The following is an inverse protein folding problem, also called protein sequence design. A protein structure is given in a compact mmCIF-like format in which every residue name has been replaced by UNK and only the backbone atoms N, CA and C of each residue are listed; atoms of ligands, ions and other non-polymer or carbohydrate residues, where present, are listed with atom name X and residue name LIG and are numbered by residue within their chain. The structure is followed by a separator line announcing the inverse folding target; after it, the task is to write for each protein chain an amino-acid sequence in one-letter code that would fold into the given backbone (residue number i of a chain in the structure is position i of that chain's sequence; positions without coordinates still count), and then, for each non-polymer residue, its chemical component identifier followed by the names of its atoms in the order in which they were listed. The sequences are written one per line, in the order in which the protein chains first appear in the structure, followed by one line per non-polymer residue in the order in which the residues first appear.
data_IF_297188185212
#
_entry.id   IF_297188185212
#
_cell.length_a   1.000
_cell.length_b   1.000
_cell.length_c   1.000
_cell.angle_alpha   90.00
_cell.angle_beta   90.00
_cell.angle_gamma   90.00
#
_symmetry.space_group_name_H-M   'P 1'
#
loop_
_entity.id
_entity.type
_entity.pdbx_description
1 polymer ?
#
# COMPACT_ATOMS: atom_id res chain seq x y z
N UNK A 1 4.02 -43.85 -15.27
CA UNK A 1 3.70 -43.95 -16.98
C UNK A 1 3.52 -42.29 -16.35
N UNK A 2 4.78 -41.77 -17.21
CA UNK A 2 5.14 -40.52 -17.34
C UNK A 2 4.33 -39.53 -17.85
N UNK A 3 3.90 -38.51 -17.65
CA UNK A 3 2.93 -37.68 -18.89
C UNK A 3 3.93 -36.62 -18.44
N UNK A 4 5.21 -35.72 -19.41
CA UNK A 4 5.71 -34.74 -18.73
C UNK A 4 4.46 -33.82 -19.57
N UNK A 5 4.71 -31.99 -18.60
CA UNK A 5 3.99 -31.29 -18.64
C UNK A 5 4.55 -30.60 -19.87
N UNK A 6 4.32 -30.51 -21.31
CA UNK A 6 4.76 -29.74 -22.29
C UNK A 6 5.29 -28.38 -22.29
N UNK A 7 6.70 -28.31 -22.62
CA UNK A 7 7.11 -26.59 -22.46
C UNK A 7 6.00 -25.41 -23.28
N UNK A 8 5.70 -25.07 -22.39
CA UNK A 8 4.56 -23.46 -23.09
C UNK A 8 5.13 -22.08 -22.78
N UNK A 9 6.07 -22.63 -22.09
CA UNK A 9 6.86 -21.26 -21.18
C UNK A 9 8.25 -20.22 -21.62
N UNK A 10 7.92 -20.61 -23.14
CA UNK A 10 9.61 -20.04 -23.94
C UNK A 10 9.04 -19.45 -25.02
N UNK A 11 7.42 -18.91 -24.85
CA UNK A 11 6.80 -17.67 -25.57
C UNK A 11 7.44 -16.56 -25.37
N UNK A 12 7.19 -15.92 -23.93
CA UNK A 12 7.01 -14.67 -23.74
C UNK A 12 8.87 -13.91 -23.78
N UNK A 13 9.18 -14.44 -23.44
CA UNK A 13 11.14 -13.83 -23.41
C UNK A 13 11.79 -13.35 -24.91
N UNK A 14 10.99 -14.15 -26.12
CA UNK A 14 10.84 -13.79 -27.70
C UNK A 14 10.47 -12.86 -28.17
N UNK A 15 9.13 -12.36 -27.63
CA UNK A 15 8.36 -11.02 -28.39
C UNK A 15 9.13 -10.06 -28.69
N UNK A 16 9.71 -9.66 -27.64
CA UNK A 16 10.69 -7.94 -28.24
C UNK A 16 11.64 -8.30 -29.31
N UNK A 17 12.27 -9.06 -29.09
CA UNK A 17 13.11 -9.91 -29.86
C UNK A 17 12.63 -9.91 -31.39
N UNK A 18 11.46 -11.03 -31.61
CA UNK A 18 10.66 -11.05 -32.84
C UNK A 18 10.25 -9.79 -33.47
N UNK A 19 9.45 -8.92 -32.43
CA UNK A 19 9.15 -7.43 -33.37
C UNK A 19 10.45 -6.76 -33.65
N UNK A 20 11.46 -6.49 -32.46
CA UNK A 20 12.57 -5.87 -33.18
C UNK A 20 13.21 -6.60 -34.64
N UNK A 21 13.29 -7.67 -35.25
CA UNK A 21 14.14 -8.20 -36.13
C UNK A 21 12.67 -7.79 -36.94
N UNK A 22 11.30 -8.00 -37.03
CA UNK A 22 10.16 -7.17 -37.81
C UNK A 22 10.60 -5.63 -38.40
N UNK A 23 10.61 -4.99 -36.94
CA UNK A 23 10.82 -3.33 -37.29
C UNK A 23 12.24 -3.55 -37.90
N UNK A 24 12.90 -3.70 -37.67
CA UNK A 24 14.79 -3.80 -38.51
C UNK A 24 14.41 -4.07 -39.93
N UNK A 25 13.61 -5.35 -40.38
CA UNK A 25 13.29 -5.90 -41.91
C UNK A 25 12.34 -4.82 -42.54
N UNK A 26 11.38 -4.22 -41.67
CA UNK A 26 11.01 -2.95 -42.13
C UNK A 26 11.33 -2.07 -42.82
N UNK A 27 12.11 -1.30 -41.83
CA UNK A 27 13.12 -0.35 -41.87
C UNK A 27 13.98 -0.34 -43.10
N UNK A 28 14.86 -1.87 -43.29
CA UNK A 28 15.68 -1.68 -44.21
C UNK A 28 14.70 -2.00 -45.57
N UNK A 29 13.58 -2.93 -45.48
CA UNK A 29 13.06 -2.72 -46.43
C UNK A 29 12.66 -1.30 -47.66
N UNK A 30 12.15 -0.24 -46.35
CA UNK A 30 12.07 1.09 -46.96
C UNK A 30 13.18 1.82 -47.11
N UNK A 31 14.54 1.26 -46.49
CA UNK A 31 15.50 2.15 -47.28
C UNK A 31 15.98 1.68 -48.61
N UNK A 32 15.98 0.51 -48.94
CA UNK A 32 16.14 0.21 -50.03
C UNK A 32 14.81 0.24 -50.64
N UNK A 33 13.68 0.49 -50.70
CA UNK A 33 12.16 0.97 -51.77
C UNK A 33 12.35 2.21 -52.04
N UNK A 34 13.20 3.20 -51.34
CA UNK A 34 12.74 4.87 -51.58
C UNK A 34 14.33 5.26 -52.05
N UNK A 35 14.21 5.80 -52.77
CA UNK A 35 15.55 6.71 -53.48
C UNK A 35 16.49 7.50 -52.65
N UNK A 36 17.11 7.13 -51.10
CA UNK A 36 17.72 7.75 -50.25
C UNK A 36 18.84 8.07 -50.79
N UNK A 37 19.48 9.28 -50.26
CA UNK A 37 20.98 9.29 -50.44
C UNK A 37 21.72 8.53 -49.77
N UNK A 38 23.09 7.88 -49.98
CA UNK A 38 24.29 7.14 -49.50
C UNK A 38 24.44 7.68 -47.93
N UNK A 39 24.46 8.88 -47.52
CA UNK A 39 24.78 9.78 -46.44
C UNK A 39 23.19 9.08 -45.43
N UNK A 40 21.68 9.53 -46.55
CA UNK A 40 20.81 9.49 -44.99
C UNK A 40 20.79 7.52 -44.75
N UNK A 41 21.19 7.09 -45.69
CA UNK A 41 21.12 5.14 -45.31
C UNK A 41 21.94 5.18 -44.31
N UNK A 42 23.67 5.98 -44.12
CA UNK A 42 24.28 5.30 -43.26
C UNK A 42 23.92 6.07 -41.91
N UNK A 43 23.06 6.94 -41.87
CA UNK A 43 22.72 7.85 -40.43
C UNK A 43 21.75 6.91 -39.98
N UNK A 44 20.67 6.31 -40.66
CA UNK A 44 19.54 5.59 -40.44
C UNK A 44 20.33 3.89 -39.97
N UNK A 45 21.41 3.42 -40.69
CA UNK A 45 21.86 2.18 -40.01
C UNK A 45 22.98 2.40 -38.89
N UNK A 46 22.82 3.69 -38.73
CA UNK A 46 23.89 3.63 -37.23
C UNK A 46 22.98 4.07 -36.41
N UNK A 47 21.86 4.90 -36.29
CA UNK A 47 20.76 4.93 -35.41
C UNK A 47 20.02 3.42 -35.29
N UNK A 48 19.84 2.61 -35.67
CA UNK A 48 19.69 1.41 -35.49
C UNK A 48 20.12 0.58 -34.87
N UNK A 49 21.57 0.46 -35.11
CA UNK A 49 22.72 -0.01 -34.06
C UNK A 49 22.52 0.53 -32.52
N UNK A 50 22.66 1.75 -32.75
CA UNK A 50 22.23 2.33 -31.40
C UNK A 50 21.02 2.17 -30.60
N UNK A 51 20.01 1.80 -31.40
CA UNK A 51 18.75 1.41 -31.18
C UNK A 51 18.78 0.16 -30.44
N UNK A 52 19.39 -0.59 -31.21
CA UNK A 52 19.96 -2.11 -30.29
C UNK A 52 20.66 -2.22 -29.67
N UNK A 53 22.03 -1.49 -29.18
CA UNK A 53 22.63 -1.32 -28.48
C UNK A 53 21.95 -1.21 -27.45
N UNK A 54 21.40 0.10 -27.17
CA UNK A 54 20.27 0.37 -26.41
C UNK A 54 19.05 -0.24 -25.73
N UNK A 55 18.88 -1.03 -26.08
CA UNK A 55 18.33 -2.01 -26.02
C UNK A 55 18.81 -3.64 -25.44
N UNK A 56 19.98 -3.51 -25.42
CA UNK A 56 20.72 -4.81 -25.06
C UNK A 56 21.26 -4.18 -23.97
N UNK A 57 22.10 -2.72 -23.98
CA UNK A 57 22.48 -2.41 -22.44
C UNK A 57 21.50 -1.56 -21.56
N UNK A 58 20.15 -1.47 -21.94
CA UNK A 58 18.85 -1.63 -21.04
C UNK A 58 17.77 -2.06 -20.95
N UNK A 59 18.00 -3.80 -21.40
CA UNK A 59 16.97 -4.55 -20.99
C UNK A 59 15.91 -3.94 -20.54
N UNK A 60 14.46 -3.92 -21.19
CA UNK A 60 13.59 -3.24 -20.64
C UNK A 60 13.30 -3.89 -19.22
N UNK A 61 12.89 -2.84 -18.25
CA UNK A 61 12.47 -3.68 -16.91
C UNK A 61 11.83 -5.21 -16.85
N UNK A 62 13.11 -6.02 -15.79
CA UNK A 62 13.06 -7.58 -16.33
C UNK A 62 11.17 -7.82 -16.29
N UNK A 63 10.21 -8.36 -16.96
CA UNK A 63 9.10 -8.98 -16.87
C UNK A 63 9.27 -9.25 -15.50
N UNK A 64 7.95 -8.63 -14.81
CA UNK A 64 8.05 -9.36 -12.94
C UNK A 64 7.38 -10.43 -13.18
N UNK A 65 8.37 -11.50 -12.88
CA UNK A 65 7.59 -13.49 -12.65
C UNK A 65 6.90 -13.29 -12.01
N UNK A 66 5.79 -13.97 -13.04
CA UNK A 66 4.47 -13.19 -11.92
C UNK A 66 4.21 -14.29 -10.86
N UNK A 67 4.87 -15.26 -10.60
CA UNK A 67 4.73 -16.32 -9.42
C UNK A 67 6.06 -16.24 -7.91
N UNK A 68 6.92 -15.17 -8.03
CA UNK A 68 7.15 -15.10 -6.71
C UNK A 68 7.21 -14.83 -5.82
N UNK A 69 6.38 -15.47 -5.18
CA UNK A 69 5.90 -15.46 -3.58
C UNK A 69 7.38 -15.57 -3.07
N UNK A 70 8.02 -14.69 -2.56
CA UNK A 70 9.26 -14.82 -2.11
C UNK A 70 9.25 -15.62 -0.33
N UNK A 71 8.46 -15.19 0.25
CA UNK A 71 7.92 -15.09 1.40
C UNK A 71 6.80 -16.03 2.02
N UNK A 72 6.04 -15.74 1.14
CA UNK A 72 4.27 -16.15 1.67
C UNK A 72 4.04 -17.33 1.04
N UNK A 73 3.57 -18.10 2.07
CA UNK A 73 2.80 -19.67 1.64
C UNK A 73 1.30 -19.40 1.27
N UNK A 74 0.58 -20.32 1.28
CA UNK A 74 -0.98 -20.50 0.68
C UNK A 74 -1.56 -20.03 2.00
N UNK A 75 -2.41 -18.92 1.65
CA UNK A 75 -3.43 -17.96 2.82
C UNK A 75 -4.78 -18.68 3.07
N UNK A 76 -5.42 -19.32 3.98
CA UNK A 76 -6.58 -19.80 3.83
C UNK A 76 -7.32 -18.53 4.07
N UNK A 77 -8.20 -17.87 3.98
CA UNK A 77 -9.29 -16.05 3.76
C UNK A 77 -10.85 -17.12 4.14
N UNK A 78 -11.05 -16.74 4.94
CA UNK A 78 -12.64 -16.53 4.66
C UNK A 78 -13.44 -15.68 5.16
N UNK A 79 -14.41 -15.83 4.15
CA UNK A 79 -15.96 -14.49 4.24
C UNK A 79 -16.58 -15.05 5.14
N UNK A 80 -16.74 -14.34 6.39
CA UNK A 80 -17.94 -14.09 7.65
C UNK A 80 -17.52 -15.23 8.61
N UNK A 81 -17.64 -15.06 9.94
CA UNK A 81 -18.17 -15.53 11.04
C UNK A 81 -16.51 -16.38 11.33
N UNK A 82 -15.83 -16.06 12.96
CA UNK A 82 -15.34 -17.06 13.48
C UNK A 82 -16.38 -18.58 13.92
N UNK A 83 -16.37 -19.55 13.29
CA UNK A 83 -16.64 -20.75 14.35
C UNK A 83 -15.78 -20.55 15.39
N UNK A 84 -16.33 -20.86 16.58
CA UNK A 84 -15.96 -20.86 17.98
C UNK A 84 -14.16 -21.66 18.48
N UNK A 85 -14.02 -22.30 17.27
CA UNK A 85 -12.52 -22.82 17.04
C UNK A 85 -11.69 -22.21 16.38
N UNK A 86 -11.53 -21.13 15.47
CA UNK A 86 -11.12 -20.52 14.67
C UNK A 86 -10.63 -19.57 14.85
N UNK A 87 -9.27 -19.78 15.84
CA UNK A 87 -8.87 -18.34 16.46
C UNK A 87 -7.42 -17.93 15.83
N UNK A 88 -7.30 -19.09 14.66
CA UNK A 88 -5.85 -18.95 14.10
C UNK A 88 -6.14 -18.69 12.69
N UNK A 89 -7.43 -18.25 12.18
CA UNK A 89 -7.57 -18.35 10.42
C UNK A 89 -8.32 -16.87 10.23
N UNK A 90 -7.49 -16.40 9.12
CA UNK A 90 -7.66 -14.96 8.99
C UNK A 90 -9.20 -15.04 8.15
N UNK A 91 -9.59 -13.71 8.34
CA UNK A 91 -11.23 -13.60 8.30
C UNK A 91 -11.27 -11.98 7.70
N UNK A 92 -12.42 -12.04 6.96
CA UNK A 92 -12.83 -10.58 6.60
C UNK A 92 -14.24 -9.99 6.71
N UNK A 93 -13.93 -8.79 7.48
CA UNK A 93 -15.14 -8.62 7.95
C UNK A 93 -15.44 -6.51 6.89
N UNK A 94 -16.30 -6.94 6.58
CA UNK A 94 -16.69 -5.47 5.66
C UNK A 94 -17.18 -3.78 6.58
N UNK A 95 -16.10 -3.22 6.54
CA UNK A 95 -16.51 -1.80 7.41
C UNK A 95 -17.48 -1.39 7.01
N UNK A 96 -17.48 -0.65 5.56
CA UNK A 96 -18.04 0.34 4.69
C UNK A 96 -17.77 -0.09 3.15
N UNK A 97 -18.52 0.49 2.72
CA UNK A 97 -18.57 0.62 0.90
C UNK A 97 -18.23 1.50 0.43
N UNK A 98 -18.44 3.08 1.87
CA UNK A 98 -18.00 4.51 1.54
C UNK A 98 -17.62 4.68 2.44
N UNK A 99 -16.20 4.81 2.88
CA UNK A 99 -15.07 4.63 1.68
C UNK A 99 -15.13 2.88 1.64
N UNK A 100 -14.67 1.85 0.59
CA UNK A 100 -14.40 0.87 0.80
C UNK A 100 -13.83 0.29 1.58
N UNK A 101 -14.02 0.18 2.71
CA UNK A 101 -13.35 -0.59 3.92
C UNK A 101 -13.67 -1.94 4.88
N UNK A 102 -12.32 -2.73 4.89
CA UNK A 102 -12.44 -3.96 5.00
C UNK A 102 -11.80 -4.17 6.26
N UNK A 103 -12.06 -4.69 7.89
CA UNK A 103 -11.02 -5.52 8.57
C UNK A 103 -10.46 -6.89 8.22
N UNK A 104 -9.24 -7.17 8.09
CA UNK A 104 -8.94 -8.32 7.73
C UNK A 104 -8.76 -8.75 9.37
N UNK A 105 -8.97 -10.05 9.72
CA UNK A 105 -9.17 -10.03 11.02
C UNK A 105 -7.96 -11.84 11.15
N UNK A 106 -7.11 -11.91 12.21
CA UNK A 106 -6.05 -12.48 12.00
C UNK A 106 -5.22 -12.35 11.17
N UNK A 107 -4.33 -11.40 10.67
CA UNK A 107 -3.29 -11.37 8.96
C UNK A 107 -2.03 -11.45 9.94
N UNK A 108 -1.84 -10.91 10.84
CA UNK A 108 -0.58 -11.02 11.29
C UNK A 108 -0.44 -12.42 12.51
N UNK A 109 0.61 -12.90 13.19
CA UNK A 109 0.56 -13.37 14.11
C UNK A 109 0.87 -12.50 15.24
N UNK A 110 0.73 -12.57 16.50
CA UNK A 110 1.45 -12.04 17.80
C UNK A 110 2.88 -11.50 17.83
N UNK A 111 3.78 -13.09 17.26
CA UNK A 111 5.19 -12.67 17.04
C UNK A 111 5.78 -11.77 16.14
N UNK A 112 4.76 -11.90 14.90
CA UNK A 112 4.74 -11.10 13.28
C UNK A 112 4.76 -9.58 14.31
N UNK A 113 3.74 -9.18 14.99
CA UNK A 113 3.27 -7.98 15.73
C UNK A 113 5.23 -7.80 16.70
N UNK A 114 5.20 -7.79 17.25
CA UNK A 114 6.15 -7.97 18.11
C UNK A 114 7.48 -7.67 17.30
N UNK A 115 7.65 -8.81 16.55
CA UNK A 115 9.30 -8.49 15.19
C UNK A 115 8.80 -7.46 15.43
N UNK A 116 7.96 -6.94 14.27
CA UNK A 116 8.14 -6.19 13.21
C UNK A 116 7.96 -4.45 14.40
N UNK A 117 7.42 -4.06 15.53
CA UNK A 117 7.47 -3.05 16.55
C UNK A 117 9.63 -3.52 16.76
N UNK A 118 9.84 -4.27 17.41
CA UNK A 118 11.40 -4.76 17.50
C UNK A 118 12.23 -4.01 16.53
N UNK A 119 11.60 -3.78 15.65
CA UNK A 119 12.98 -3.79 13.93
C UNK A 119 12.59 -2.04 13.96
N UNK A 120 12.01 -1.56 14.25
CA UNK A 120 11.72 -0.09 14.34
C UNK A 120 11.89 0.69 15.69
N UNK A 121 11.69 -0.05 16.75
CA UNK A 121 11.84 1.10 18.12
C UNK A 121 12.15 1.98 18.89
N UNK A 122 13.37 1.41 18.32
CA UNK A 122 14.65 2.37 18.28
C UNK A 122 14.98 3.73 17.46
N UNK A 123 14.02 3.37 16.90
CA UNK A 123 14.30 4.64 15.39
C UNK A 123 13.16 5.47 15.44
N UNK A 124 12.27 4.97 16.15
CA UNK A 124 11.01 6.35 16.30
C UNK A 124 11.08 7.46 16.95
N UNK A 125 10.82 8.35 16.03
CA UNK A 125 10.90 9.99 16.02
C UNK A 125 9.40 10.59 16.00
N UNK A 126 9.38 11.88 16.38
CA UNK A 126 8.20 12.22 16.54
C UNK A 126 8.10 12.31 14.94
N UNK A 127 6.35 12.31 14.98
CA UNK A 127 5.97 12.65 13.40
C UNK A 127 5.95 13.56 12.70
N UNK A 128 6.25 13.89 11.01
CA UNK A 128 6.28 15.13 10.49
C UNK A 128 4.82 14.85 10.01
N UNK A 129 4.34 15.60 9.38
CA UNK A 129 3.07 15.65 8.04
C UNK A 129 4.00 15.91 6.94
N UNK A 130 3.25 15.07 5.73
CA UNK A 130 3.38 15.76 4.48
C UNK A 130 3.42 17.14 3.87
N UNK A 131 4.15 18.09 3.51
CA UNK A 131 3.75 19.50 3.38
C UNK A 131 5.17 20.21 4.75
N UNK A 132 6.15 19.44 5.43
CA UNK A 132 7.32 20.06 5.51
C UNK A 132 7.39 21.30 6.73
N UNK A 133 5.88 21.68 6.92
CA UNK A 133 5.33 22.33 8.18
C UNK A 133 5.56 21.17 9.05
N UNK A 134 6.37 22.15 10.38
CA UNK A 134 5.83 21.21 11.59
C UNK A 134 4.87 22.26 12.41
N UNK A 135 3.40 21.80 12.09
CA UNK A 135 2.41 21.83 12.63
C UNK A 135 2.29 21.19 13.71
N UNK A 136 3.29 21.39 14.34
CA UNK A 136 3.01 21.15 15.86
C UNK A 136 1.18 20.88 16.37
N UNK A 137 0.93 19.85 16.57
CA UNK A 137 -0.60 19.19 17.18
C UNK A 137 -1.16 18.53 16.06
N UNK A 138 -0.97 18.85 14.73
CA UNK A 138 -1.95 17.46 13.68
C UNK A 138 -1.83 16.17 13.28
N UNK A 139 -0.36 15.75 13.78
CA UNK A 139 -0.48 14.49 14.90
C UNK A 139 1.11 14.63 15.74
N UNK A 140 0.51 13.75 17.06
CA UNK A 140 1.31 13.24 18.40
C UNK A 140 2.00 12.31 18.35
N UNK A 141 2.02 11.24 17.40
CA UNK A 141 2.41 10.35 17.23
C UNK A 141 3.72 10.26 16.78
N UNK A 142 5.04 8.77 17.80
CA UNK A 142 6.23 9.31 16.89
C UNK A 142 6.13 7.66 16.27
N UNK A 143 7.14 8.06 15.28
CA UNK A 143 7.50 6.80 13.93
C UNK A 143 8.27 6.91 13.43
N UNK A 144 9.04 5.30 12.19
CA UNK A 144 9.72 5.13 11.31
C UNK A 144 9.75 4.47 10.43
N UNK A 145 10.67 4.44 9.50
CA UNK A 145 10.05 4.19 8.00
C UNK A 145 11.58 2.72 8.24
N UNK A 146 10.44 0.92 7.61
CA UNK A 146 11.18 0.12 7.43
C UNK A 146 11.17 -0.34 6.16
N UNK A 147 12.52 -0.30 5.47
CA UNK A 147 12.63 -1.37 4.56
C UNK A 147 11.88 -2.25 4.42
N UNK A 148 11.02 -2.76 3.24
CA UNK A 148 9.97 -3.92 3.27
C UNK A 148 10.73 -5.09 3.02
N UNK A 149 12.04 -4.68 1.76
CA UNK A 149 13.19 -6.40 1.70
C UNK A 149 14.18 -5.91 2.41
N UNK A 150 15.35 -6.94 2.65
CA UNK A 150 16.79 -6.91 3.20
C UNK A 150 16.56 -6.53 4.51
N UNK A 151 15.82 -6.11 4.98
CA UNK A 151 15.63 -5.74 6.88
C UNK A 151 15.09 -7.03 7.47
N UNK A 152 14.28 -7.54 7.07
CA UNK A 152 13.89 -8.95 7.86
C UNK A 152 12.88 -9.57 7.06
N UNK A 153 13.36 -11.27 6.86
CA UNK A 153 12.15 -11.94 6.06
C UNK A 153 10.47 -12.12 6.80
N UNK A 154 10.49 -11.88 7.73
CA UNK A 154 9.27 -11.54 8.65
C UNK A 154 8.72 -10.25 7.79
N UNK A 155 8.98 -9.41 8.16
CA UNK A 155 8.47 -8.38 7.64
C UNK A 155 8.20 -8.07 6.25
N UNK A 156 9.23 -8.64 4.93
CA UNK A 156 8.59 -9.44 3.97
C UNK A 156 7.84 -10.22 3.36
N UNK A 157 7.66 -11.15 4.32
CA UNK A 157 6.73 -12.19 4.30
C UNK A 157 5.21 -11.48 4.49
N UNK A 158 5.00 -10.45 5.39
CA UNK A 158 3.77 -9.75 5.67
C UNK A 158 3.64 -8.44 4.58
N UNK A 159 4.77 -7.94 3.96
CA UNK A 159 4.30 -6.85 2.83
C UNK A 159 3.75 -7.64 1.91
N UNK A 160 4.17 -8.94 1.60
CA UNK A 160 4.02 -9.94 0.51
C UNK A 160 2.33 -10.58 0.57
N UNK A 161 1.90 -10.33 1.74
CA UNK A 161 0.42 -11.14 2.34
C UNK A 161 -0.01 -10.14 2.17
N UNK A 162 -0.07 -9.40 2.65
CA UNK A 162 -0.62 -7.80 2.01
C UNK A 162 -0.84 -7.61 0.94
N UNK A 163 -0.18 -7.54 -0.11
CA UNK A 163 -0.10 -7.23 -1.43
C UNK A 163 -0.90 -8.11 -1.73
N UNK A 164 -0.64 -9.46 -1.62
CA UNK A 164 -1.23 -11.01 -2.35
C UNK A 164 -3.12 -10.62 -1.86
N UNK A 165 -3.59 -10.53 -0.85
CA UNK A 165 -4.77 -9.92 -0.22
C UNK A 165 -5.22 -8.73 -0.89
N UNK A 166 -4.84 -8.02 -1.55
CA UNK A 166 -4.90 -6.33 -2.32
C UNK A 166 -4.88 -6.94 -3.80
N UNK A 167 -4.30 -8.08 -4.23
CA UNK A 167 -4.33 -8.10 -5.33
C UNK A 167 -3.12 -7.01 -6.00
N UNK A 168 -2.39 -6.65 -5.60
CA UNK A 168 -1.67 -5.96 -6.47
C UNK A 168 0.28 -5.85 -5.98
N UNK A 169 0.79 -5.55 -6.94
CA UNK A 169 2.59 -6.16 -6.98
C UNK A 169 2.77 -5.69 -5.72
N UNK A 170 3.93 -6.03 -5.11
CA UNK A 170 4.30 -5.59 -3.37
C UNK A 170 5.19 -4.52 -3.90
N UNK A 171 5.95 -4.12 -4.77
CA UNK A 171 6.77 -3.17 -5.43
C UNK A 171 5.68 -1.59 -5.62
N UNK A 172 4.21 -1.88 -5.69
CA UNK A 172 3.38 -0.53 -5.14
C UNK A 172 3.28 -0.18 -4.59
N UNK A 173 3.72 -0.95 -3.26
CA UNK A 173 3.67 -0.23 -1.66
C UNK A 173 4.72 0.56 -1.63
N UNK A 174 5.01 1.53 -0.77
CA UNK A 174 5.81 2.46 -0.03
C UNK A 174 6.71 1.34 1.18
N UNK A 175 8.07 2.15 1.66
CA UNK A 175 8.33 1.84 2.49
C UNK A 175 7.23 1.57 3.87
N UNK A 176 7.31 0.36 4.82
CA UNK A 176 6.46 0.33 6.04
C UNK A 176 6.63 0.99 7.00
N UNK A 177 5.66 2.01 7.04
CA UNK A 177 5.79 3.18 8.20
C UNK A 177 5.44 2.66 9.79
N UNK A 178 6.21 2.61 10.68
CA UNK A 178 5.69 2.04 11.91
C UNK A 178 5.78 3.14 12.75
N UNK A 179 4.53 3.28 13.87
CA UNK A 179 3.55 3.93 14.74
C UNK A 179 3.73 3.49 16.14
N UNK A 180 3.79 4.86 16.78
CA UNK A 180 3.88 5.01 18.68
C UNK A 180 2.71 5.69 18.63
N UNK A 181 2.08 6.02 19.47
CA UNK A 181 0.21 6.30 20.13
C UNK A 181 0.66 5.74 21.70
N UNK A 182 1.19 7.00 22.57
CA UNK A 182 1.35 6.96 23.59
C UNK A 182 -0.59 7.62 24.31
N UNK A 183 -0.70 7.60 25.37
CA UNK A 183 -2.04 7.91 26.17
C UNK A 183 -2.26 9.44 26.21
N UNK A 184 -3.13 9.90 25.39
CA UNK A 184 -3.19 10.97 24.62
C UNK A 184 -2.95 11.48 23.48
N UNK A 185 -1.69 10.85 22.60
CA UNK A 185 -1.89 11.18 21.11
C UNK A 185 -2.78 10.79 20.08
N UNK A 186 -2.51 11.56 19.21
CA UNK A 186 -3.23 11.43 17.89
C UNK A 186 -2.85 11.30 16.88
N UNK A 187 -3.67 11.38 15.72
CA UNK A 187 -3.32 11.94 14.59
C UNK A 187 -4.68 12.47 13.97
N UNK A 188 -4.73 13.97 13.38
CA UNK A 188 -6.03 14.75 12.99
C UNK A 188 -6.77 14.09 12.03
N UNK A 189 -8.19 14.32 11.41
CA UNK A 189 -8.27 13.92 10.14
C UNK A 189 -7.96 14.31 8.51
N UNK A 190 -7.47 13.10 8.27
CA UNK A 190 -6.48 13.20 6.68
C UNK A 190 -7.00 12.62 5.70
N UNK A 191 -6.30 12.89 4.60
CA UNK A 191 -6.30 11.99 3.71
C UNK A 191 -4.89 11.09 3.39
N UNK A 192 -4.90 9.72 2.94
CA UNK A 192 -3.99 9.31 2.00
C UNK A 192 -3.60 9.95 1.04
N UNK A 193 -4.78 10.32 0.33
CA UNK A 193 -4.50 10.48 -1.18
C UNK A 193 -3.96 11.40 -1.60
N UNK A 194 -2.36 11.62 -2.17
CA UNK A 194 -2.66 13.04 -2.76
C UNK A 194 -2.75 13.54 -4.14
N UNK A 195 -2.77 14.78 -4.48
CA UNK A 195 -2.66 15.38 -6.14
C UNK A 195 -1.78 16.72 -5.45
N UNK A 196 -0.71 16.46 -6.21
CA UNK A 196 0.05 17.59 -6.19
C UNK A 196 -0.16 18.78 -7.96
N UNK A 197 -1.18 19.17 -7.32
CA UNK A 197 -1.66 20.54 -8.49
C UNK A 197 -0.79 21.26 -9.55
N UNK A 198 -0.71 20.89 -10.67
CA UNK A 198 0.49 21.59 -11.39
C UNK A 198 1.76 20.33 -12.10
N UNK A 199 1.71 19.33 -11.28
CA UNK A 199 2.20 17.96 -11.90
C UNK A 199 1.70 16.94 -12.34
N UNK A 200 1.99 16.37 -13.31
CA UNK A 200 1.48 15.09 -13.59
C UNK A 200 1.27 14.01 -12.96
N UNK A 201 -0.22 13.21 -12.78
CA UNK A 201 0.08 12.96 -11.48
C UNK A 201 0.86 11.63 -11.47
N UNK A 202 2.01 11.80 -10.02
CA UNK A 202 3.14 11.17 -10.17
C UNK A 202 2.71 10.33 -9.18
N UNK A 203 2.55 9.02 -9.44
CA UNK A 203 2.20 8.20 -8.43
C UNK A 203 1.56 8.27 -7.19
N UNK A 204 0.06 8.03 -7.19
CA UNK A 204 -0.46 8.57 -5.76
C UNK A 204 -1.09 7.13 -5.02
N UNK A 205 -1.39 7.00 -3.91
CA UNK A 205 -1.29 6.18 -2.74
C UNK A 205 -2.82 6.18 -3.24
N UNK A 206 -3.33 4.39 -3.40
CA UNK A 206 -4.60 4.53 -3.75
C UNK A 206 -5.16 3.33 -2.81
N UNK A 207 -4.47 2.56 -2.13
CA UNK A 207 -5.18 2.26 -0.64
C UNK A 207 -3.83 1.99 0.49
N UNK A 208 -4.56 2.17 1.23
CA UNK A 208 -4.04 2.01 3.04
C UNK A 208 -3.82 0.89 3.59
N UNK A 209 -3.05 0.45 3.83
CA UNK A 209 -3.39 -0.97 4.70
C UNK A 209 -2.64 -0.65 6.06
N UNK A 210 -3.53 -0.29 7.53
CA UNK A 210 -2.97 -0.29 8.73
C UNK A 210 -2.97 -1.46 9.49
N UNK A 211 -2.06 -1.64 9.79
CA UNK A 211 -1.42 -2.65 10.49
C UNK A 211 -1.75 -2.62 12.18
N UNK A 212 -2.44 -3.38 12.92
CA UNK A 212 -2.56 -3.53 14.40
C UNK A 212 -1.80 -4.46 15.06
N UNK A 213 -0.49 -4.03 15.60
CA UNK A 213 0.65 -4.48 16.55
C UNK A 213 0.67 -4.61 17.42
N UNK A 214 -0.51 -3.94 18.48
CA UNK A 214 -0.81 -3.84 19.65
C UNK A 214 -2.13 -4.28 19.73
N UNK A 215 -2.45 -4.13 20.69
CA UNK A 215 -4.17 -4.16 21.61
C UNK A 215 -4.47 -2.51 22.62
N UNK A 216 -5.35 -2.27 22.36
CA UNK A 216 -5.57 -1.10 23.21
C UNK A 216 -6.77 -0.78 23.95
N UNK A 217 -6.38 -0.76 25.13
CA UNK A 217 -7.88 -0.74 26.06
C UNK A 217 -8.88 0.45 25.65
N UNK A 218 -8.60 1.27 25.66
CA UNK A 218 -9.46 2.51 25.39
C UNK A 218 -9.03 3.47 24.38
N UNK A 219 -9.83 3.66 23.57
CA UNK A 219 -9.50 4.68 22.41
C UNK A 219 -8.94 3.93 21.19
N UNK A 220 -7.76 5.14 20.98
CA UNK A 220 -7.03 4.83 19.65
C UNK A 220 -7.57 4.44 18.02
N UNK A 221 -8.87 4.39 18.12
CA UNK A 221 -9.20 3.83 16.80
C UNK A 221 -9.32 4.54 15.52
N UNK A 222 -9.62 3.61 14.51
CA UNK A 222 -9.22 4.27 13.27
C UNK A 222 -10.61 4.77 12.84
N UNK A 223 -11.05 6.25 12.67
CA UNK A 223 -12.72 6.82 12.65
C UNK A 223 -12.65 7.32 11.57
N UNK A 224 -13.62 7.37 10.27
CA UNK A 224 -13.89 7.75 9.40
C UNK A 224 -14.92 8.63 9.20
N UNK A 225 -14.75 9.92 9.75
CA UNK A 225 -15.73 10.88 10.11
C UNK A 225 -17.21 11.05 8.64
N UNK A 226 -17.04 10.47 7.93
CA UNK A 226 -17.52 10.48 6.58
C UNK A 226 -17.97 9.24 6.18
N UNK A 227 -17.78 8.04 6.91
CA UNK A 227 -17.76 6.45 6.18
C UNK A 227 -19.25 5.96 6.79
N UNK A 228 -19.53 5.28 5.80
CA UNK A 228 -21.47 5.05 5.76
C UNK A 228 -21.17 3.02 6.03
N UNK A 229 -20.94 3.11 7.63
CA UNK A 229 -20.83 1.36 8.17
C UNK A 229 -21.91 0.26 7.30
N UNK A 230 -21.94 -0.50 6.84
CA UNK A 230 -22.85 -1.48 6.78
C UNK A 230 -23.64 -1.87 8.21
N UNK A 231 -25.07 -2.35 7.53
CA UNK A 231 -26.11 -2.72 8.58
C UNK A 231 -25.97 -3.74 9.72
N UNK A 232 -25.20 -4.69 9.61
CA UNK A 232 -24.36 -6.09 9.79
C UNK A 232 -23.29 -5.42 10.39
N UNK A 233 -22.52 -4.53 10.43
CA UNK A 233 -21.40 -3.91 10.96
C UNK A 233 -21.67 -2.88 12.00
N UNK A 234 -23.00 -2.08 12.03
CA UNK A 234 -23.26 -1.66 12.92
C UNK A 234 -24.25 -2.38 14.36
N UNK A 235 -24.69 -3.08 13.68
CA UNK A 235 -25.52 -3.90 14.99
C UNK A 235 -24.22 -4.66 15.86
N UNK A 236 -22.89 -4.93 15.26
CA UNK A 236 -22.33 -6.10 16.19
C UNK A 236 -21.34 -4.86 17.00
N UNK A 237 -21.22 -3.66 16.10
CA UNK A 237 -20.36 -2.64 17.10
C UNK A 237 -20.98 -1.49 17.38
N UNK A 238 -22.55 -1.77 18.08
CA UNK A 238 -23.08 -0.76 18.18
C UNK A 238 -23.19 -0.23 19.44
N UNK A 239 -22.01 -0.63 20.42
CA UNK A 239 -21.65 0.35 21.94
C UNK A 239 -20.78 1.21 21.37
N UNK A 240 -19.63 0.87 20.52
CA UNK A 240 -18.74 2.03 20.42
C UNK A 240 -18.77 2.50 18.80
N UNK A 241 -20.23 2.15 18.82
CA UNK A 241 -20.26 3.00 17.25
C UNK A 241 -21.82 4.74 18.45
N UNK A 242 -21.95 4.11 19.05
CA UNK A 242 -22.72 5.28 20.26
C UNK A 242 -22.08 6.28 20.36
N UNK A 243 -20.43 5.81 20.38
CA UNK A 243 -19.80 7.19 20.97
C UNK A 243 -19.49 8.58 20.19
N UNK A 244 -19.13 9.50 20.81
CA UNK A 244 -19.36 11.41 20.07
C UNK A 244 -18.51 11.13 18.99
N UNK A 245 -18.80 11.54 17.28
CA UNK A 245 -18.29 11.37 16.20
C UNK A 245 -17.11 11.71 15.63
N UNK A 246 -16.36 12.72 16.14
CA UNK A 246 -14.40 13.11 16.35
C UNK A 246 -14.58 12.45 17.61
N UNK A 247 -12.82 12.20 17.74
CA UNK A 247 -12.26 11.22 18.83
C UNK A 247 -11.78 12.62 19.64
N UNK A 248 -11.49 13.82 19.36
CA UNK A 248 -10.71 15.07 19.79
C UNK A 248 -11.88 15.51 20.44
N UNK A 249 -13.26 15.36 20.89
CA UNK A 249 -14.42 16.61 21.53
C UNK A 249 -13.98 18.02 20.50
N UNK A 250 -14.34 17.84 19.16
CA UNK A 250 -14.37 18.98 18.73
C UNK A 250 -13.06 20.48 18.95
N UNK A 251 -12.13 20.52 18.89
CA UNK A 251 -11.03 21.64 19.16
C UNK A 251 -11.47 21.88 17.79
N UNK A 252 -12.67 22.58 17.30
CA UNK A 252 -13.07 23.28 16.28
C UNK A 252 -12.40 23.74 15.21
N UNK A 253 -11.00 24.35 15.97
CA UNK A 253 -10.09 25.15 15.34
C UNK A 253 -9.34 24.42 14.70
N UNK A 254 -9.19 23.04 14.79
CA UNK A 254 -8.19 22.67 14.35
C UNK A 254 -8.61 21.74 13.30
N UNK A 255 -9.86 21.11 13.21
CA UNK A 255 -10.77 20.72 12.13
C UNK A 255 -11.08 21.82 10.67
N UNK A 256 -10.73 23.17 11.17
CA UNK A 256 -10.24 24.41 9.91
C UNK A 256 -9.10 24.26 8.79
N UNK A 257 -8.21 23.93 9.33
CA UNK A 257 -7.30 23.51 8.94
C UNK A 257 -6.61 22.41 7.62
N UNK A 258 -7.48 21.74 7.60
CA UNK A 258 -7.93 20.31 7.21
C UNK A 258 -8.83 21.09 6.08
N UNK A 259 -8.82 21.27 4.79
CA UNK A 259 -10.04 21.56 3.72
C UNK A 259 -11.00 20.25 3.81
N UNK A 260 -11.89 20.52 4.91
CA UNK A 260 -12.72 19.51 5.42
C UNK A 260 -13.90 20.74 6.16
N UNK A 261 -14.66 20.74 5.00
CA UNK A 261 -16.07 21.71 5.12
C UNK A 261 -16.14 21.59 6.92
N UNK A 262 -17.26 22.19 7.23
CA UNK A 262 -17.61 21.46 8.65
C UNK A 262 -18.19 19.96 9.20
N UNK A 263 -17.12 19.87 9.65
CA UNK A 263 -17.70 18.55 10.19
C UNK A 263 -18.78 18.73 11.63
N UNK A 264 -18.92 19.59 12.16
CA UNK A 264 -19.89 19.85 12.68
C UNK A 264 -21.52 19.88 12.76
N UNK A 265 -21.75 19.70 11.99
CA UNK A 265 -23.31 19.33 11.02
C UNK A 265 -23.59 17.66 10.66
N UNK A 266 -22.16 17.07 11.06
CA UNK A 266 -22.49 15.48 10.46
C UNK A 266 -23.05 14.90 11.47
N UNK A 267 -24.30 15.43 12.20
CA UNK A 267 -25.17 15.12 12.76
C UNK A 267 -25.87 13.50 12.07
N UNK A 268 -25.53 12.74 13.15
CA UNK A 268 -26.30 11.05 13.57
C UNK A 268 -26.32 9.69 12.58
N UNK A 269 -25.50 9.69 11.97
CA UNK A 269 -25.41 8.76 11.09
C UNK A 269 -24.34 7.55 10.01
N UNK A 270 -23.29 8.30 9.58
CA UNK A 270 -22.29 8.35 8.63
C UNK A 270 -21.27 8.35 9.07
N UNK A 271 -20.98 7.20 10.15
CA UNK A 271 -19.36 6.94 10.83
C UNK A 271 -19.01 5.99 10.87
N UNK A 272 -17.74 5.72 10.10
CA UNK A 272 -17.27 3.97 10.30
C UNK A 272 -15.98 4.03 11.46
N UNK A 273 -15.96 2.96 12.31
CA UNK A 273 -14.79 3.33 13.49
C UNK A 273 -14.46 2.04 13.30
N UNK A 274 -12.90 1.84 13.51
CA UNK A 274 -12.65 0.55 13.72
C UNK A 274 -11.39 0.82 15.15
N UNK A 275 -11.89 -0.24 15.75
CA UNK A 275 -11.09 -0.66 17.29
C UNK A 275 -9.62 -1.37 16.74
N UNK A 276 -8.59 -0.56 17.25
CA UNK A 276 -7.09 -1.31 16.84
C UNK A 276 -7.87 -3.11 17.62
N UNK A 277 -6.69 -4.07 17.17
CA UNK A 277 -6.69 -5.02 17.65
C UNK A 277 -5.78 -6.09 17.28
N UNK A 278 -4.46 -6.19 18.31
CA UNK A 278 -3.33 -7.45 17.67
C UNK A 278 -3.35 -8.23 16.57
N UNK A 279 -2.71 -7.74 15.39
CA UNK A 279 -3.06 -9.18 14.54
C UNK A 279 -4.09 -8.73 13.54
N UNK A 280 -4.91 -7.80 13.72
CA UNK A 280 -5.71 -7.18 12.86
C UNK A 280 -5.08 -6.30 11.97
N UNK A 281 -5.91 -5.87 10.49
CA UNK A 281 -5.61 -4.64 9.50
C UNK A 281 -6.71 -3.71 9.46
N UNK A 282 -7.03 -2.60 9.00
CA UNK A 282 -7.98 -2.34 8.18
C UNK A 282 -7.11 -1.63 6.91
N UNK A 283 -7.95 -2.37 5.77
CA UNK A 283 -7.90 -1.86 4.30
C UNK A 283 -8.76 -1.26 3.96
N UNK A 284 -8.41 0.52 3.49
CA UNK A 284 -9.12 1.54 3.05
C UNK A 284 -8.54 1.49 1.75
N UNK A 285 -9.59 2.15 0.59
CA UNK A 285 -9.77 2.74 -0.37
C UNK A 285 -9.00 4.36 -0.44
N UNK A 286 -8.18 4.77 -1.09
CA UNK A 286 -8.34 6.12 -1.02
C UNK A 286 -8.94 6.92 -2.21
N UNK A 287 -8.75 5.86 -3.33
CA UNK A 287 -9.66 6.43 -4.28
C UNK A 287 -11.21 5.78 -4.80
N UNK A 288 -11.60 6.33 -5.97
CA UNK A 288 -12.71 5.29 -5.87
C UNK A 288 -12.25 4.34 -7.02
N UNK A 289 -12.91 3.39 -7.84
CA UNK A 289 -12.66 2.42 -8.75
C UNK A 289 -12.08 3.19 -10.13
N UNK A 290 -11.01 3.00 -10.54
CA UNK A 290 -10.14 3.50 -11.58
C UNK A 290 -9.14 4.59 -11.18
N UNK A 291 -9.03 4.73 -9.73
CA UNK A 291 -7.77 5.52 -8.86
C UNK A 291 -7.68 7.10 -9.82
N UNK A 292 -8.78 7.49 -10.36
CA UNK A 292 -8.11 8.93 -10.96
C UNK A 292 -8.61 9.91 -10.22
N UNK A 293 -9.91 9.25 -9.04
CA UNK A 293 -10.26 10.58 -8.03
C UNK A 293 -10.31 9.85 -6.55
N UNK A 294 -9.54 10.66 -6.02
CA UNK A 294 -9.85 10.67 -4.21
C UNK A 294 -11.40 10.24 -4.31
N UNK A 295 -11.36 9.24 -3.01
CA UNK A 295 -12.90 9.53 -2.49
C UNK A 295 -12.65 10.04 -0.95
N UNK A 296 -13.68 10.72 -1.10
CA UNK A 296 -13.69 11.91 0.34
C UNK A 296 -14.07 11.11 1.73
N UNK A 297 -14.76 10.16 1.31
CA UNK A 297 -15.49 9.31 2.49
C UNK A 297 -14.49 8.53 3.21
N UNK A 298 -13.02 8.46 2.49
CA UNK A 298 -11.58 7.86 3.12
C UNK A 298 -11.11 8.86 4.09
N UNK A 299 -11.44 9.60 4.49
CA UNK A 299 -11.14 10.90 5.45
C UNK A 299 -11.39 10.32 6.84
N UNK A 300 -9.70 9.87 7.58
CA UNK A 300 -9.53 9.44 8.50
C UNK A 300 -9.02 9.56 9.49
N UNK A 301 -9.26 9.59 10.72
CA UNK A 301 -8.51 10.17 11.66
C UNK A 301 -8.03 8.77 12.70
N UNK A 302 -6.81 9.43 13.63
CA UNK A 302 -6.24 8.22 14.25
C UNK A 302 -6.87 8.59 15.94
N UNK A 303 -7.69 8.11 16.48
CA UNK A 303 -8.41 8.50 17.74
C UNK A 303 -7.25 8.87 18.96
N UNK A 304 -7.73 9.53 20.00
CA UNK A 304 -6.72 9.99 21.32
C UNK A 304 -6.80 8.12 21.78
N UNK A 305 -5.46 8.00 22.47
CA UNK A 305 -5.60 6.63 22.99
C UNK A 305 -5.86 7.02 24.69
N UNK A 306 -6.97 6.52 25.04
CA UNK A 306 -7.44 6.95 26.33
C UNK A 306 -6.90 5.54 27.43
N UNK A 307 -6.23 4.60 27.03
CA UNK A 307 -5.71 3.63 27.88
C UNK A 307 -4.82 2.75 26.90
N UNK A 308 -3.78 2.42 27.60
CA UNK A 308 -3.12 1.28 27.10
C UNK A 308 -2.36 1.90 25.91
N UNK A 309 -1.60 1.21 25.56
CA UNK A 309 -0.42 2.05 24.26
C UNK A 309 -0.28 1.25 22.76
N UNK A 310 -0.30 1.89 21.78
CA UNK A 310 -1.01 1.96 20.50
C UNK A 310 0.54 1.79 19.37
N UNK A 311 0.70 0.43 18.78
CA UNK A 311 1.62 0.31 17.96
C UNK A 311 0.51 -0.03 16.50
N UNK A 312 1.19 0.41 15.28
CA UNK A 312 0.69 0.06 14.10
C UNK A 312 1.56 0.66 13.24
N UNK A 313 1.53 -0.42 12.23
CA UNK A 313 2.49 -0.16 10.77
C UNK A 313 1.87 0.19 9.78
N UNK A 314 1.30 1.54 8.90
CA UNK A 314 0.65 1.83 7.58
C UNK A 314 2.16 1.28 6.98
N UNK A 315 1.55 0.22 5.49
CA UNK A 315 1.67 0.40 4.01
C UNK A 315 0.81 0.61 3.49
N UNK A 316 1.20 1.60 2.56
CA UNK A 316 0.61 2.63 1.36
C UNK A 316 1.01 2.09 0.52
N UNK A 317 -0.48 1.94 -0.60
CA UNK A 317 0.01 1.06 -1.96
C UNK A 317 -0.34 2.45 -2.92
N UNK A 318 0.67 2.87 -3.97
CA UNK A 318 0.52 3.45 -5.15
C UNK A 318 -0.02 2.89 -6.06
N UNK A 319 -0.94 3.89 -6.76
CA UNK A 319 -1.22 3.08 -7.86
C UNK A 319 0.13 2.69 -9.25
N UNK A 320 0.90 2.83 -9.07
CA UNK A 320 1.88 2.62 -10.20
C UNK A 320 3.07 1.88 -9.61
N UNK A 321 3.86 1.17 -9.93
CA UNK A 321 5.33 1.03 -9.07
C UNK A 321 5.69 2.24 -8.73
N UNK A 322 6.42 2.29 -7.56
CA UNK A 322 7.29 2.76 -6.75
C UNK A 322 8.48 2.86 -7.58
N UNK A 323 9.60 4.12 -7.29
CA UNK A 323 10.29 4.48 -7.76
C UNK A 323 11.35 3.22 -8.13
N UNK A 324 11.73 2.59 -9.49
CA UNK A 324 12.75 1.06 -9.82
C UNK A 324 14.15 1.44 -9.06
N UNK A 325 14.50 2.71 -8.74
CA UNK A 325 15.58 2.29 -7.81
C UNK A 325 15.26 2.26 -7.01
N UNK A 326 14.53 2.65 -5.57
CA UNK A 326 14.37 2.07 -4.51
C UNK A 326 13.86 0.46 -4.12
N UNK A 327 13.45 -0.08 -5.55
CA UNK A 327 13.24 -1.45 -5.34
C UNK A 327 14.55 -2.06 -5.82
N UNK A 328 14.62 -1.59 -6.74
CA UNK A 328 16.30 -2.41 -6.85
C UNK A 328 17.43 -1.98 -5.82
N UNK A 329 17.26 -1.20 -5.29
CA UNK A 329 18.26 -1.25 -3.59
C UNK A 329 17.91 -1.91 -2.91
N UNK A 330 16.21 -1.73 -2.73
CA UNK A 330 15.75 -2.87 -0.96
C UNK A 330 16.12 -4.47 -2.02
N UNK A 331 15.96 -4.96 -3.23
CA UNK A 331 16.54 -6.35 -3.91
C UNK A 331 17.60 -6.82 -3.81
N UNK A 332 18.40 -5.36 -4.14
CA UNK A 332 20.23 -5.43 -4.17
C UNK A 332 20.44 -6.15 -2.55
N UNK A 333 19.62 -5.25 -1.31
CA UNK A 333 20.03 -4.96 -0.06
C UNK A 333 19.85 -6.52 0.95
N UNK A 334 18.66 -6.80 -0.16
CA UNK A 334 18.22 -8.81 0.04
C UNK A 334 19.09 -9.96 -0.13
N UNK A 335 19.44 -9.45 -1.64
CA UNK A 335 20.38 -10.55 -1.98
C UNK A 335 21.64 -10.67 -1.04
N UNK A 336 22.62 -9.21 -0.50
CA UNK A 336 23.81 -9.14 -0.07
C UNK A 336 23.60 -9.78 1.13
N UNK A 337 22.06 -9.53 1.79
CA UNK A 337 22.08 -9.97 3.38
C UNK A 337 21.22 -11.63 3.11
N UNK A 338 21.46 -12.44 2.18
CA UNK A 338 21.02 -13.93 2.02
C UNK A 338 19.84 -14.00 2.12
N UNK A 339 18.39 -12.81 1.92
CA UNK A 339 17.38 -13.68 2.00
C UNK A 339 16.99 -13.70 0.66
N UNK A 340 16.97 -13.13 -0.60
CA UNK A 340 16.76 -13.48 -1.50
C UNK A 340 17.79 -14.51 -2.54
N UNK A 341 17.80 -15.53 -3.37
CA UNK A 341 18.78 -16.50 -3.71
C UNK A 341 19.72 -15.06 -5.08
#
# INVERSE_FOLDING_TARGET
MDTSPSDASFLPALVPYVFTVIVIAAVLRCLQAASFSKRTRRYALALMCLGVVYLHLFPGTPPIPPDRHYFTKEMEVRYSEPEANATTTTWIETVSWEPRAFVIHNLLTPEECEHIIELGRKDVQPSLTVGGQNQTGYRTSSGSFLMRYGLSRTLAAVVERVSLLLGTPPFNGERVQLLHYEVGQYYLPHTDYFFYEGTEPTNTRVVTALLYLSDVDDGGETNFPLGRPTKEYKERNAEYLSRPTTCHGVQKDLVETAEVGDLSNLQGGKRARVRPKKGNAIVFWDAHPGFVRSDPSSLHEGCSVAQGDKWSATFWICQDLISPYEVLYELANAKDRGFIP
#
